data_IF_031543431191
#
_entry.id   IF_031543431191
#
_cell.length_a   1.000
_cell.length_b   1.000
_cell.length_c   1.000
_cell.angle_alpha   90.00
_cell.angle_beta   90.00
_cell.angle_gamma   90.00
#
_symmetry.space_group_name_H-M   'P 1'
#
loop_
_entity.id
_entity.type
_entity.pdbx_description
1 polymer ?
#
# COMPACT_ATOMS: atom_id res chain seq x y z
N UNK A 1 -6.42 -3.76 -27.47
CA UNK A 1 -6.96 -3.46 -28.81
C UNK A 1 -5.98 -2.31 -28.96
N UNK A 2 -6.01 -2.06 -30.60
CA UNK A 2 -5.50 -1.11 -31.37
C UNK A 2 -5.89 0.00 -31.29
N UNK A 3 -7.29 0.23 -30.89
CA UNK A 3 -7.62 1.46 -30.48
C UNK A 3 -7.41 2.50 -29.72
N UNK A 4 -7.27 1.36 -28.19
CA UNK A 4 -7.12 2.17 -26.90
C UNK A 4 -5.29 2.35 -27.11
N UNK A 5 -4.91 1.55 -27.50
CA UNK A 5 -3.52 1.62 -27.68
C UNK A 5 -2.73 3.06 -28.72
N UNK A 6 -3.65 3.07 -29.73
CA UNK A 6 -4.04 4.18 -30.13
C UNK A 6 -4.39 5.90 -29.59
N UNK A 7 -5.51 5.56 -28.83
CA UNK A 7 -5.43 6.79 -27.98
C UNK A 7 -4.66 7.19 -26.82
N UNK A 8 -4.09 6.18 -26.43
CA UNK A 8 -3.13 6.85 -25.19
C UNK A 8 -2.30 7.51 -25.86
N UNK A 9 -1.14 6.82 -26.99
CA UNK A 9 -0.33 7.88 -27.93
C UNK A 9 -0.60 8.85 -28.17
N UNK A 10 -2.37 9.42 -28.84
CA UNK A 10 -2.30 10.68 -29.45
C UNK A 10 -2.69 11.21 -28.11
N UNK A 11 -3.27 11.00 -26.83
CA UNK A 11 -3.23 11.53 -25.82
C UNK A 11 -1.94 11.84 -24.76
N UNK A 12 -1.00 11.03 -24.92
CA UNK A 12 0.53 11.31 -24.23
C UNK A 12 1.05 12.39 -25.51
N UNK A 13 0.67 11.96 -26.89
CA UNK A 13 1.36 13.12 -27.87
C UNK A 13 0.81 14.55 -27.52
N UNK A 14 -0.38 14.73 -27.21
CA UNK A 14 -1.34 15.77 -26.99
C UNK A 14 -0.60 16.81 -26.04
N UNK A 15 -0.58 15.93 -24.43
CA UNK A 15 -0.36 16.13 -23.08
C UNK A 15 1.32 16.82 -23.41
N UNK A 16 2.25 16.27 -23.61
CA UNK A 16 3.63 16.38 -24.27
C UNK A 16 3.43 18.20 -24.97
N UNK A 17 2.55 17.76 -26.43
CA UNK A 17 2.72 19.07 -26.96
C UNK A 17 2.35 20.34 -26.41
N UNK A 18 1.27 20.53 -25.31
CA UNK A 18 0.73 20.89 -24.49
C UNK A 18 1.97 21.83 -23.45
N UNK A 19 2.95 20.85 -23.26
CA UNK A 19 3.70 21.24 -22.41
C UNK A 19 3.59 20.47 -21.11
N UNK A 20 2.72 19.84 -21.00
CA UNK A 20 2.09 19.33 -19.50
C UNK A 20 2.86 18.02 -19.32
N UNK A 21 3.67 17.26 -20.34
CA UNK A 21 4.07 16.13 -19.89
C UNK A 21 6.00 16.89 -20.41
N UNK A 22 7.11 16.58 -19.28
CA UNK A 22 7.83 16.49 -19.69
C UNK A 22 8.56 15.41 -20.71
N UNK A 23 9.81 16.02 -22.01
CA UNK A 23 10.34 15.02 -22.74
C UNK A 23 10.89 13.42 -22.32
N UNK A 24 11.13 13.65 -20.81
CA UNK A 24 11.56 12.52 -20.29
C UNK A 24 10.30 11.59 -19.61
N UNK A 25 9.36 11.93 -19.25
CA UNK A 25 8.41 11.34 -18.96
C UNK A 25 7.65 10.88 -20.04
N UNK A 26 7.37 11.35 -21.36
CA UNK A 26 6.46 11.09 -22.39
C UNK A 26 7.34 9.86 -22.96
N UNK A 27 8.54 10.02 -23.37
CA UNK A 27 9.59 9.17 -24.25
C UNK A 27 9.78 7.85 -22.98
N UNK A 28 9.91 7.83 -21.54
CA UNK A 28 10.43 7.33 -20.61
C UNK A 28 8.95 5.93 -21.02
N UNK A 29 7.73 6.84 -20.62
CA UNK A 29 6.23 5.84 -20.89
C UNK A 29 6.16 5.22 -21.84
N UNK A 30 6.52 5.96 -23.06
CA UNK A 30 6.72 5.20 -24.35
C UNK A 30 7.25 3.73 -23.97
N UNK A 31 8.59 3.57 -24.14
CA UNK A 31 9.91 2.88 -23.71
C UNK A 31 9.12 1.71 -22.52
N UNK A 32 8.90 2.33 -21.24
CA UNK A 32 8.60 1.24 -20.23
C UNK A 32 7.47 0.12 -21.05
N UNK A 33 6.38 0.90 -21.52
CA UNK A 33 5.06 0.55 -21.72
C UNK A 33 5.38 -1.00 -23.10
N UNK A 34 6.15 0.22 -24.23
CA UNK A 34 6.56 -1.12 -25.50
C UNK A 34 7.07 -1.88 -24.73
N UNK A 35 8.16 -1.45 -24.54
CA UNK A 35 9.29 -2.42 -24.30
C UNK A 35 9.09 -4.03 -23.16
N UNK A 36 8.94 -3.06 -22.39
CA UNK A 36 8.23 -3.88 -21.12
C UNK A 36 7.03 -5.20 -21.62
N UNK A 37 5.81 -4.50 -22.48
CA UNK A 37 4.95 -5.26 -22.47
C UNK A 37 5.58 -6.67 -23.67
N UNK A 38 6.34 -5.99 -24.32
CA UNK A 38 6.87 -7.31 -25.48
C UNK A 38 7.94 -8.29 -24.73
N UNK A 39 8.81 -7.84 -23.71
CA UNK A 39 9.30 -8.82 -22.63
C UNK A 39 8.33 -9.93 -22.29
N UNK A 40 7.48 -9.18 -21.50
CA UNK A 40 6.43 -9.76 -21.17
C UNK A 40 5.76 -10.55 -21.71
N UNK A 41 4.91 -10.54 -22.85
CA UNK A 41 5.12 -11.30 -23.67
C UNK A 41 6.31 -12.93 -24.42
N UNK A 42 7.42 -11.85 -24.47
CA UNK A 42 8.50 -13.29 -24.80
C UNK A 42 8.98 -14.16 -23.92
N UNK A 43 8.21 -13.99 -22.28
CA UNK A 43 8.68 -14.94 -21.38
C UNK A 43 7.41 -15.90 -21.14
N UNK A 44 7.76 -16.93 -20.83
CA UNK A 44 6.90 -17.90 -20.14
C UNK A 44 6.36 -18.39 -19.17
N UNK A 45 4.98 -18.41 -18.14
CA UNK A 45 4.59 -18.17 -17.02
C UNK A 45 5.11 -16.95 -15.78
N UNK A 46 4.40 -17.34 -15.36
CA UNK A 46 4.81 -16.50 -13.68
C UNK A 46 5.04 -17.16 -12.50
N UNK A 47 6.32 -16.24 -11.94
CA UNK A 47 6.52 -15.01 -12.30
C UNK A 47 7.03 -14.35 -13.44
N UNK A 48 8.41 -14.95 -14.07
CA UNK A 48 9.07 -15.10 -14.97
C UNK A 48 8.41 -13.74 -15.89
N UNK A 49 7.03 -13.69 -16.57
CA UNK A 49 6.60 -12.38 -17.53
C UNK A 49 7.18 -11.51 -16.86
N UNK A 50 6.56 -11.52 -15.74
CA UNK A 50 6.83 -9.72 -14.24
C UNK A 50 7.78 -9.26 -14.57
N UNK A 51 9.21 -10.61 -14.22
CA UNK A 51 10.83 -9.96 -14.25
C UNK A 51 11.45 -9.57 -15.49
N UNK A 52 10.73 -9.89 -16.67
CA UNK A 52 11.07 -9.95 -17.66
C UNK A 52 10.83 -8.51 -18.01
N UNK A 53 9.27 -7.84 -17.53
CA UNK A 53 8.59 -6.78 -18.25
C UNK A 53 9.47 -5.80 -17.33
N UNK A 54 9.89 -5.86 -16.23
CA UNK A 54 10.96 -4.86 -14.89
C UNK A 54 11.84 -5.29 -15.44
N UNK A 55 12.56 -5.97 -15.99
CA UNK A 55 14.32 -5.61 -16.38
C UNK A 55 14.26 -4.63 -17.34
N UNK A 56 13.24 -5.35 -18.31
CA UNK A 56 13.16 -4.37 -19.88
C UNK A 56 12.89 -2.70 -19.64
N UNK A 57 11.79 -2.90 -18.81
CA UNK A 57 11.30 -1.87 -18.36
C UNK A 57 12.75 -0.64 -18.12
N UNK A 58 13.22 -1.39 -16.73
CA UNK A 58 14.23 -0.83 -16.11
C UNK A 58 15.16 -0.27 -16.80
N UNK A 59 15.92 -1.43 -18.06
CA UNK A 59 16.60 -0.95 -18.71
C UNK A 59 16.43 0.13 -19.99
N UNK A 60 15.25 0.28 -20.60
CA UNK A 60 15.07 1.20 -21.76
C UNK A 60 14.60 2.56 -20.90
N UNK A 61 14.25 2.37 -19.45
CA UNK A 61 14.43 3.62 -18.23
C UNK A 61 15.46 4.55 -18.29
N UNK A 62 16.66 3.75 -18.23
CA UNK A 62 18.32 4.17 -18.48
C UNK A 62 18.41 4.60 -19.64
N UNK A 63 18.03 4.07 -20.85
CA UNK A 63 18.66 4.39 -22.18
C UNK A 63 17.78 5.71 -22.34
N UNK A 64 17.04 5.71 -22.02
CA UNK A 64 16.41 7.42 -22.20
C UNK A 64 17.05 8.13 -21.23
N UNK A 65 16.98 7.91 -20.27
CA UNK A 65 17.92 8.72 -19.54
C UNK A 65 19.55 9.45 -19.89
N UNK A 66 20.00 8.26 -20.17
CA UNK A 66 21.68 8.67 -21.29
C UNK A 66 21.06 9.45 -22.33
N UNK A 67 20.36 8.86 -23.72
CA UNK A 67 19.88 9.37 -24.24
C UNK A 67 19.78 10.93 -24.13
N UNK A 68 18.70 11.61 -23.42
CA UNK A 68 18.34 12.74 -23.09
C UNK A 68 19.55 13.29 -22.52
N UNK A 69 20.66 12.98 -21.76
CA UNK A 69 21.27 13.48 -21.13
C UNK A 69 20.58 14.07 -19.47
N UNK A 70 19.46 13.35 -19.23
CA UNK A 70 18.63 13.60 -17.84
C UNK A 70 18.94 12.52 -16.53
N UNK A 71 18.77 12.92 -15.76
CA UNK A 71 19.15 12.10 -14.68
C UNK A 71 17.56 12.04 -13.78
N UNK A 72 16.62 11.18 -13.56
CA UNK A 72 15.56 11.09 -12.57
C UNK A 72 15.39 9.69 -12.19
N UNK A 73 16.07 8.76 -11.58
CA UNK A 73 16.14 7.60 -11.60
C UNK A 73 15.13 7.49 -10.45
N UNK A 74 14.16 7.97 -9.42
CA UNK A 74 13.31 7.56 -8.91
C UNK A 74 11.93 7.99 -9.64
N UNK A 75 11.78 8.84 -10.43
CA UNK A 75 10.62 8.92 -11.49
C UNK A 75 10.70 7.53 -11.93
N UNK A 76 11.92 7.48 -13.16
CA UNK A 76 12.00 5.96 -13.85
C UNK A 76 11.58 4.98 -13.15
N UNK A 77 11.91 4.50 -12.25
CA UNK A 77 11.67 3.31 -10.58
C UNK A 77 10.58 3.14 -10.33
N UNK A 78 9.53 4.25 -10.05
CA UNK A 78 7.85 4.56 -9.83
C UNK A 78 7.55 4.61 -11.33
N UNK A 79 7.67 4.63 -11.88
CA UNK A 79 6.93 4.27 -13.52
C UNK A 79 7.32 3.01 -13.77
N UNK A 80 8.05 2.56 -13.65
CA UNK A 80 8.46 1.25 -13.77
C UNK A 80 7.87 0.00 -13.17
N UNK A 81 7.65 0.26 -11.86
CA UNK A 81 7.09 -0.63 -10.54
C UNK A 81 5.31 -0.45 -10.86
N UNK A 82 5.12 1.11 -11.26
CA UNK A 82 3.65 1.23 -11.60
C UNK A 82 2.97 0.24 -13.08
N UNK A 83 3.83 0.44 -13.58
CA UNK A 83 3.70 -0.52 -15.14
C UNK A 83 3.30 -1.93 -14.61
N UNK A 84 5.02 -2.34 -14.25
CA UNK A 84 4.44 -3.70 -14.13
C UNK A 84 3.24 -4.52 -12.53
N UNK A 85 2.62 -3.25 -12.06
CA UNK A 85 1.36 -3.43 -10.72
C UNK A 85 0.49 -3.19 -11.77
N UNK A 86 0.03 -2.18 -12.76
CA UNK A 86 -0.56 -1.82 -13.67
C UNK A 86 -0.81 -3.44 -14.45
N UNK A 87 -0.13 -3.57 -15.43
CA UNK A 87 -0.16 -5.16 -15.87
C UNK A 87 -0.52 -6.33 -15.06
N UNK A 88 -0.27 -6.76 -13.90
CA UNK A 88 -0.68 -7.51 -12.79
C UNK A 88 -2.25 -7.52 -12.30
N UNK A 89 -2.72 -6.23 -12.17
CA UNK A 89 -4.34 -5.65 -12.11
C UNK A 89 -5.08 -5.66 -13.00
N UNK A 90 -4.93 -5.29 -14.35
CA UNK A 90 -5.47 -5.05 -15.36
C UNK A 90 -5.43 -6.80 -16.45
N UNK A 91 -4.63 -7.45 -15.62
CA UNK A 91 -4.44 -9.09 -16.64
C UNK A 91 -6.24 -8.99 -17.52
N UNK A 92 -6.08 -9.96 -18.75
CA UNK A 92 -7.30 -9.78 -19.91
C UNK A 92 -8.23 -8.93 -19.94
N UNK A 93 -7.92 -7.44 -19.70
CA UNK A 93 -8.58 -6.26 -20.38
C UNK A 93 -8.38 -6.11 -21.09
N UNK A 94 -9.06 -5.53 -22.40
CA UNK A 94 -8.77 -5.13 -23.68
C UNK A 94 -8.68 -3.59 -23.82
N UNK A 95 -8.51 -2.76 -22.52
CA UNK A 95 -7.73 -1.51 -22.01
C UNK A 95 -6.81 -1.61 -20.83
N UNK A 96 -5.95 -2.39 -21.56
CA UNK A 96 -5.24 -2.66 -20.03
C UNK A 96 -3.76 -1.92 -20.37
N UNK A 97 -3.58 -2.10 -21.58
CA UNK A 97 -1.94 -1.14 -22.27
C UNK A 97 -2.46 0.58 -22.13
N UNK A 98 -3.96 1.13 -22.05
CA UNK A 98 -4.22 2.23 -22.04
C UNK A 98 -3.58 3.00 -20.88
N UNK A 99 -4.26 1.86 -19.58
CA UNK A 99 -4.79 2.63 -18.42
C UNK A 99 -3.09 2.43 -17.80
N UNK A 100 -2.10 1.32 -17.95
CA UNK A 100 -0.76 1.27 -18.33
C UNK A 100 -0.10 2.93 -18.21
N UNK A 101 -0.41 2.77 -19.74
CA UNK A 101 0.47 3.97 -20.28
C UNK A 101 0.41 5.38 -19.32
N UNK A 102 -1.21 5.59 -19.45
CA UNK A 102 -1.50 6.90 -18.62
C UNK A 102 -1.48 6.63 -17.26
N UNK A 103 -1.50 5.58 -16.68
CA UNK A 103 -1.52 5.26 -15.05
C UNK A 103 0.54 5.78 -15.36
N UNK A 104 1.29 4.90 -15.62
CA UNK A 104 2.53 4.93 -15.45
C UNK A 104 3.05 6.93 -15.71
N UNK A 105 2.74 7.48 -16.74
CA UNK A 105 2.78 8.90 -17.30
C UNK A 105 2.42 9.59 -16.00
N UNK A 106 1.08 9.48 -15.54
CA UNK A 106 0.68 10.40 -14.37
C UNK A 106 1.43 10.01 -12.87
N UNK A 107 1.89 8.98 -12.86
CA UNK A 107 2.81 8.33 -11.70
C UNK A 107 4.23 9.21 -11.92
N UNK A 108 4.88 8.94 -12.97
CA UNK A 108 6.22 9.55 -13.62
C UNK A 108 6.05 11.52 -13.53
N UNK A 109 4.97 11.92 -13.82
CA UNK A 109 4.56 13.41 -13.74
C UNK A 109 4.80 14.00 -12.61
N UNK A 110 4.02 13.10 -11.57
CA UNK A 110 3.82 13.24 -10.07
C UNK A 110 5.01 13.48 -9.47
N UNK A 111 5.74 12.47 -9.83
CA UNK A 111 7.42 11.94 -9.01
C UNK A 111 7.98 13.15 -9.42
N UNK A 112 7.88 13.69 -10.76
CA UNK A 112 9.00 14.67 -11.27
C UNK A 112 8.78 16.19 -10.85
N UNK A 113 7.61 16.51 -10.45
CA UNK A 113 6.75 17.33 -9.64
C UNK A 113 7.40 17.34 -8.53
N UNK A 114 7.07 16.92 -7.81
CA UNK A 114 7.60 16.65 -6.37
C UNK A 114 9.20 16.75 -6.35
N UNK A 115 9.95 16.85 -6.83
CA UNK A 115 11.27 16.92 -7.66
C UNK A 115 12.16 16.56 -6.53
N UNK A 116 12.11 15.08 -6.01
CA UNK A 116 12.94 14.62 -4.66
C UNK A 116 14.17 14.24 -4.96
N UNK A 117 15.05 14.55 -4.24
CA UNK A 117 16.59 14.05 -4.78
C UNK A 117 16.68 13.19 -4.05
N UNK A 118 17.04 11.79 -4.43
CA UNK A 118 17.87 10.69 -3.77
C UNK A 118 18.93 9.79 -4.23
N UNK A 119 19.91 9.39 -3.33
CA UNK A 119 20.94 8.86 -3.81
C UNK A 119 20.99 7.32 -4.38
N UNK A 120 21.11 7.23 -5.30
CA UNK A 120 21.06 6.26 -6.03
C UNK A 120 21.39 5.05 -5.28
N UNK A 121 22.38 4.80 -4.51
CA UNK A 121 22.71 3.61 -3.33
C UNK A 121 21.29 3.46 -2.67
N UNK A 122 20.71 4.41 -2.15
CA UNK A 122 19.22 4.55 -0.75
C UNK A 122 18.52 3.79 -2.19
N UNK A 123 18.13 4.41 -3.21
CA UNK A 123 17.17 3.81 -4.09
C UNK A 123 17.30 2.33 -4.43
N UNK A 124 19.01 1.83 -4.84
CA UNK A 124 18.70 0.51 -5.33
C UNK A 124 18.47 -0.43 -3.71
N UNK A 125 19.01 0.17 -2.50
CA UNK A 125 18.95 -0.47 -1.78
C UNK A 125 17.20 -0.65 -1.24
N UNK A 126 16.43 0.23 -1.25
CA UNK A 126 15.47 0.19 -1.12
C UNK A 126 14.72 -0.69 -2.13
N UNK A 127 15.02 -0.77 -3.22
CA UNK A 127 14.48 -1.73 -4.13
C UNK A 127 14.64 -3.37 -3.84
N UNK A 128 16.11 -3.36 -3.36
CA UNK A 128 16.63 -4.59 -3.32
C UNK A 128 15.11 -4.87 -2.13
N UNK A 129 15.63 -4.27 -1.20
CA UNK A 129 14.82 -5.02 0.25
C UNK A 129 13.49 -4.83 0.04
N UNK A 130 12.41 -3.89 -0.48
CA UNK A 130 11.27 -3.93 -1.14
C UNK A 130 10.94 -5.05 -1.83
N UNK A 131 12.05 -5.45 -2.82
CA UNK A 131 10.80 -6.61 -3.86
C UNK A 131 11.59 -8.05 -3.09
N UNK A 132 12.45 -7.99 -2.64
CA UNK A 132 12.92 -9.00 -1.50
C UNK A 132 12.09 -9.79 -0.98
N UNK A 133 11.84 -8.81 -0.30
CA UNK A 133 10.17 -9.08 1.00
C UNK A 133 8.80 -8.95 0.10
N UNK A 134 8.43 -8.40 -0.61
CA UNK A 134 8.14 -8.67 -2.00
C UNK A 134 7.49 -10.15 -2.41
N UNK A 135 8.56 -10.65 -2.69
CA UNK A 135 8.64 -11.95 -3.49
C UNK A 135 8.76 -13.14 -2.30
N UNK A 136 9.21 -12.64 -0.84
CA UNK A 136 9.04 -13.46 -0.13
C UNK A 136 8.16 -13.85 0.42
N UNK A 137 6.96 -12.92 0.72
CA UNK A 137 5.54 -12.75 0.54
C UNK A 137 4.59 -13.17 -0.06
N UNK A 138 5.04 -13.02 -1.83
CA UNK A 138 4.46 -14.39 -2.77
C UNK A 138 4.64 -15.68 -2.34
N UNK A 139 5.95 -15.93 -2.50
CA UNK A 139 6.54 -17.01 -2.25
C UNK A 139 6.04 -18.15 -1.18
N UNK A 140 5.43 -17.08 -0.17
CA UNK A 140 4.80 -18.17 1.47
C UNK A 140 3.16 -17.70 0.94
N UNK A 141 2.61 -17.09 -0.37
CA UNK A 141 1.29 -17.31 -0.07
C UNK A 141 0.67 -16.42 1.09
N UNK A 142 1.73 -15.27 1.12
CA UNK A 142 0.76 -14.00 2.11
C UNK A 142 -0.09 -13.16 1.11
N UNK A 143 0.94 -13.11 0.04
CA UNK A 143 0.71 -11.87 -0.98
C UNK A 143 0.20 -11.98 -2.28
N UNK A 144 -0.26 -12.14 -3.27
CA UNK A 144 -0.65 -12.38 -4.72
C UNK A 144 0.60 -11.57 -5.41
N UNK A 145 0.44 -12.01 -7.02
CA UNK A 145 1.20 -10.59 -7.51
C UNK A 145 1.11 -9.49 -7.44
N UNK A 146 -0.06 -8.93 -7.20
CA UNK A 146 -0.37 -7.79 -7.39
C UNK A 146 -0.24 -7.10 -5.77
N UNK A 147 -0.22 -7.75 -5.44
CA UNK A 147 0.13 -7.23 -3.91
C UNK A 147 1.93 -7.46 -3.54
N UNK A 148 2.64 -8.06 -4.29
CA UNK A 148 4.27 -8.21 -4.16
C UNK A 148 4.61 -6.41 -4.77
N UNK A 149 3.88 -6.32 -6.07
CA UNK A 149 4.45 -4.86 -6.64
C UNK A 149 3.64 -3.78 -6.04
N UNK A 150 2.62 -3.55 -5.04
CA UNK A 150 1.97 -2.50 -4.35
C UNK A 150 3.04 -2.04 -3.10
N UNK A 151 2.92 -3.78 -2.75
CA UNK A 151 3.91 -3.40 -1.67
C UNK A 151 5.16 -3.01 -1.58
N UNK A 152 6.13 -3.54 -2.52
CA UNK A 152 7.24 -2.90 -3.23
C UNK A 152 7.02 -1.69 -3.08
N UNK A 153 6.39 -1.60 -3.87
CA UNK A 153 5.95 0.20 -4.48
C UNK A 153 5.67 0.95 -2.93
N UNK A 154 5.01 0.61 -2.05
CA UNK A 154 5.10 1.49 -0.68
C UNK A 154 6.24 1.03 -0.27
N UNK A 155 6.86 -0.02 -0.18
CA UNK A 155 8.44 -0.03 0.76
C UNK A 155 9.42 0.79 0.56
N UNK A 156 9.06 0.61 -1.28
CA UNK A 156 10.15 1.73 -1.92
C UNK A 156 10.11 3.70 -1.53
N UNK A 157 8.93 3.70 -1.08
CA UNK A 157 8.61 5.31 -0.97
C UNK A 157 9.33 5.58 0.19
N UNK A 158 8.53 4.32 1.61
CA UNK A 158 8.90 4.63 3.01
C UNK A 158 10.13 4.53 2.83
N UNK A 159 11.32 3.59 2.48
CA UNK A 159 12.88 4.09 2.43
C UNK A 159 13.22 5.01 2.31
N UNK A 160 12.33 5.50 0.72
CA UNK A 160 13.22 6.79 0.18
C UNK A 160 12.90 8.00 0.58
N UNK A 161 11.84 8.06 1.42
CA UNK A 161 11.51 8.99 1.70
C UNK A 161 11.58 9.66 3.04
N UNK A 162 11.25 8.45 4.01
CA UNK A 162 11.82 8.61 5.07
C UNK A 162 12.91 7.66 6.00
N UNK A 163 12.95 6.52 6.14
CA UNK A 163 14.27 5.23 6.13
C UNK A 163 13.45 4.05 6.40
N UNK A 164 14.59 3.60 5.96
CA UNK A 164 14.29 1.63 6.76
C UNK A 164 13.47 1.44 7.91
N UNK A 165 13.55 2.54 8.45
CA UNK A 165 13.10 2.46 9.66
C UNK A 165 11.36 2.22 9.76
N UNK A 166 10.96 2.99 8.85
CA UNK A 166 9.58 3.52 8.34
C UNK A 166 9.30 1.91 7.89
N UNK A 167 9.93 1.12 6.79
CA UNK A 167 9.83 0.35 6.29
C UNK A 167 9.66 -0.85 7.48
N UNK A 168 10.21 -0.62 8.32
CA UNK A 168 10.38 -2.22 9.37
C UNK A 168 9.20 -2.30 10.40
N UNK A 169 8.62 -0.56 10.73
CA UNK A 169 7.14 -0.37 11.58
C UNK A 169 6.12 -0.62 10.66
N UNK A 170 5.98 -0.59 9.35
CA UNK A 170 5.15 -1.23 8.33
C UNK A 170 5.26 -2.71 8.42
N UNK A 171 6.13 -3.32 8.52
CA UNK A 171 6.34 -4.43 8.12
C UNK A 171 5.71 -5.23 9.68
N UNK A 172 5.88 -4.86 10.93
CA UNK A 172 5.59 -5.24 12.08
C UNK A 172 4.12 -5.34 12.12
N UNK A 173 3.35 -4.30 11.39
CA UNK A 173 1.97 -4.49 11.04
C UNK A 173 1.38 -5.16 10.15
N UNK A 174 2.22 -5.68 9.54
CA UNK A 174 1.88 -7.04 8.08
C UNK A 174 2.63 -8.65 9.13
N UNK A 175 3.28 -8.49 9.62
CA UNK A 175 3.30 -9.56 10.58
C UNK A 175 2.86 -9.72 11.56
N UNK A 176 1.97 -8.98 12.09
CA UNK A 176 1.19 -9.32 13.53
C UNK A 176 -0.41 -9.46 12.24
N UNK A 177 -0.48 -9.06 11.47
CA UNK A 177 -2.14 -8.81 10.56
C UNK A 177 -1.90 -10.95 9.63
N UNK A 178 -0.52 -10.88 9.29
CA UNK A 178 -0.87 -12.41 9.15
C UNK A 178 -0.86 -13.04 10.15
N UNK A 179 0.18 -13.31 11.20
CA UNK A 179 0.33 -13.93 11.91
C UNK A 179 -1.89 -14.19 13.02
N UNK A 180 -2.39 -12.64 13.08
CA UNK A 180 -3.30 -12.91 13.57
C UNK A 180 -4.27 -13.98 12.28
N UNK A 181 -4.35 -13.53 11.36
CA UNK A 181 -5.18 -13.98 10.18
C UNK A 181 -4.58 -15.76 10.32
N UNK A 182 -3.92 -16.40 10.30
CA UNK A 182 -3.12 -17.70 11.00
C UNK A 182 -3.66 -18.10 11.97
N UNK A 183 -3.92 -17.16 12.80
CA UNK A 183 -3.98 -17.45 14.26
C UNK A 183 -5.81 -18.61 14.19
N UNK A 184 -5.44 -19.53 14.97
CA UNK A 184 -7.17 -20.37 14.89
C UNK A 184 -7.53 -20.37 13.36
N UNK A 185 -7.00 -20.65 12.22
CA UNK A 185 -7.84 -20.37 11.09
C UNK A 185 -8.67 -21.38 10.79
N UNK A 186 -8.48 -22.63 11.17
CA UNK A 186 -9.07 -23.87 10.95
C UNK A 186 -10.70 -23.86 12.10
N UNK A 187 -10.68 -23.11 12.93
CA UNK A 187 -11.92 -22.64 13.79
C UNK A 187 -12.29 -21.47 12.78
N UNK A 188 -12.16 -20.59 12.71
CA UNK A 188 -12.75 -19.75 11.51
C UNK A 188 -13.11 -20.42 10.19
N UNK A 189 -12.41 -21.09 10.22
CA UNK A 189 -12.97 -22.02 8.85
C UNK A 189 -14.30 -22.88 8.75
N UNK A 190 -14.53 -23.51 10.22
CA UNK A 190 -15.31 -23.93 10.36
C UNK A 190 -16.56 -23.69 10.96
N UNK A 191 -16.61 -22.06 11.13
CA UNK A 191 -17.27 -21.21 11.58
C UNK A 191 -17.98 -20.37 10.40
N UNK A 192 -17.08 -20.41 8.92
CA UNK A 192 -17.55 -19.50 8.09
C UNK A 192 -17.16 -18.08 8.34
N UNK A 193 -16.22 -18.01 8.72
CA UNK A 193 -16.23 -16.45 8.77
C UNK A 193 -13.94 -16.30 9.04
N UNK A 194 -13.70 -17.27 7.95
CA UNK A 194 -12.09 -17.29 7.82
C UNK A 194 -12.22 -16.49 6.53
N UNK A 195 -11.23 -15.69 6.52
CA UNK A 195 -10.73 -14.86 5.12
C UNK A 195 -10.63 -15.53 4.16
N UNK A 196 -11.05 -14.55 2.78
CA UNK A 196 -11.24 -15.41 1.61
C UNK A 196 -9.92 -15.60 1.25
N UNK A 197 -9.30 -16.73 -0.10
CA UNK A 197 -8.57 -17.20 -0.68
C UNK A 197 -7.59 -17.69 0.51
N UNK A 198 -7.65 -17.68 1.42
CA UNK A 198 -6.67 -18.12 2.81
C UNK A 198 -6.09 -16.76 3.45
N UNK A 199 -6.50 -16.03 3.26
CA UNK A 199 -6.38 -14.71 3.81
C UNK A 199 -4.58 -14.01 2.59
N UNK A 200 -4.83 -14.48 1.35
CA UNK A 200 -3.53 -13.93 0.75
C UNK A 200 -4.44 -12.39 0.21
N UNK A 201 -3.05 -11.48 0.75
CA UNK A 201 -3.15 -10.28 -0.21
C UNK A 201 -2.65 -9.50 -1.19
N UNK A 202 -4.29 -8.81 -1.95
CA UNK A 202 -4.07 -8.65 -3.35
C UNK A 202 -3.50 -6.79 -3.05
N UNK A 203 -3.57 -6.17 -4.09
CA UNK A 203 -3.55 -4.58 -4.08
C UNK A 203 -4.34 -4.00 -3.47
N UNK A 204 -5.55 -4.42 -3.33
CA UNK A 204 -6.61 -3.34 -2.80
C UNK A 204 -6.26 -3.35 -0.96
N UNK A 205 -6.50 -4.79 -0.93
CA UNK A 205 -5.68 -4.96 0.61
C UNK A 205 -4.55 -4.12 0.94
N UNK A 206 -3.69 -4.02 0.07
CA UNK A 206 -2.59 -3.42 0.27
C UNK A 206 -2.26 -2.00 0.39
N UNK A 207 -3.03 -1.34 -0.73
CA UNK A 207 -3.24 -0.10 -0.78
C UNK A 207 -4.51 0.60 0.04
N UNK A 208 -5.83 -0.13 0.35
CA UNK A 208 -6.31 0.56 1.56
C UNK A 208 -5.89 0.83 2.89
N UNK A 209 -4.38 0.04 3.22
CA UNK A 209 -3.75 -0.67 4.69
C UNK A 209 -2.93 0.52 4.53
N UNK A 210 -2.72 0.68 3.41
CA UNK A 210 -0.38 1.48 3.16
C UNK A 210 -0.93 2.68 2.66
N UNK A 211 -1.76 3.43 1.99
CA UNK A 211 -1.74 4.14 1.16
C UNK A 211 -1.66 5.77 1.85
N UNK A 212 -1.90 5.96 3.25
CA UNK A 212 -2.55 6.93 4.54
C UNK A 212 -0.76 7.30 4.43
N UNK A 213 -0.07 6.29 4.88
CA UNK A 213 1.37 6.27 5.60
C UNK A 213 2.18 6.48 4.26
N UNK A 214 1.95 5.72 3.29
CA UNK A 214 2.44 6.00 2.17
C UNK A 214 3.02 7.75 1.94
N UNK A 215 1.37 8.41 1.79
CA UNK A 215 1.30 9.71 1.45
C UNK A 215 1.92 10.22 3.31
N UNK A 216 1.87 9.66 4.29
CA UNK A 216 2.66 10.74 4.83
C UNK A 216 4.54 10.38 5.04
N UNK A 217 4.74 9.36 4.43
CA UNK A 217 5.85 9.41 3.88
C UNK A 217 6.55 10.77 3.21
N UNK A 218 5.97 10.39 2.20
CA UNK A 218 6.56 11.77 1.30
C UNK A 218 6.53 13.09 2.01
N UNK A 219 4.68 12.96 2.45
CA UNK A 219 4.81 14.86 2.78
C UNK A 219 6.00 14.73 3.99
N UNK A 220 6.52 13.85 4.46
CA UNK A 220 7.51 13.89 5.42
C UNK A 220 8.81 13.94 4.84
N UNK A 221 9.25 13.39 3.77
CA UNK A 221 10.45 13.33 3.04
C UNK A 221 10.85 14.94 2.46
N UNK A 222 9.38 15.69 2.38
CA UNK A 222 9.41 16.66 1.46
C UNK A 222 9.26 18.16 2.25
N UNK A 223 8.85 17.75 3.55
CA UNK A 223 8.61 18.87 4.36
C UNK A 223 9.43 18.55 6.50
N UNK A 224 10.21 17.35 6.13
CA UNK A 224 10.58 16.72 7.53
C UNK A 224 9.94 17.26 8.44
N UNK A 225 8.62 17.99 8.37
CA UNK A 225 7.58 17.79 9.63
C UNK A 225 7.11 16.44 10.09
N UNK A 226 7.22 16.87 11.83
CA UNK A 226 7.07 15.79 12.85
C UNK A 226 5.58 15.05 12.59
N UNK A 227 4.40 16.42 12.40
CA UNK A 227 3.05 15.71 12.44
C UNK A 227 3.21 14.88 11.51
N UNK A 228 4.02 14.60 10.50
CA UNK A 228 3.78 13.31 9.68
C UNK A 228 4.19 12.32 9.69
N UNK A 229 5.52 12.15 11.11
CA UNK A 229 5.61 10.80 11.76
C UNK A 229 4.00 10.29 12.55
N UNK A 230 3.61 11.31 12.92
CA UNK A 230 2.07 10.87 14.05
C UNK A 230 1.38 10.57 13.17
N UNK A 231 0.62 11.26 11.29
CA UNK A 231 -0.01 10.34 10.85
C UNK A 231 0.27 8.99 10.32
N UNK A 232 1.43 9.26 9.97
CA UNK A 232 2.09 8.05 9.63
C UNK A 232 2.06 6.50 10.97
N UNK A 233 2.28 7.28 11.89
CA UNK A 233 2.10 6.14 12.67
C UNK A 233 0.94 5.82 13.10
N UNK A 234 0.01 6.68 13.05
CA UNK A 234 -1.26 6.66 13.57
C UNK A 234 -2.18 5.59 12.56
N UNK A 235 -1.88 5.64 11.23
CA UNK A 235 -2.34 4.74 10.09
C UNK A 235 -2.18 3.35 10.45
N UNK A 236 -0.85 3.35 10.18
CA UNK A 236 0.05 1.53 10.51
C UNK A 236 -0.57 1.04 11.88
N UNK A 237 -0.68 2.19 13.29
CA UNK A 237 -1.43 1.10 14.10
C UNK A 237 -3.11 0.83 13.76
N UNK A 238 -3.47 1.89 13.16
CA UNK A 238 -5.14 1.65 13.06
C UNK A 238 -5.20 0.12 11.83
N UNK A 239 -4.23 0.21 10.98
CA UNK A 239 -4.47 -1.12 10.15
C UNK A 239 -4.08 -2.12 11.17
N UNK A 240 -3.16 -2.39 11.74
CA UNK A 240 -2.83 -3.36 12.67
C UNK A 240 -3.89 -3.67 14.05
N UNK A 241 -4.11 -2.84 14.29
CA UNK A 241 -5.32 -2.84 15.38
C UNK A 241 -6.32 -2.98 15.00
N UNK A 242 -6.98 -2.67 13.54
CA UNK A 242 -8.48 -3.38 12.77
C UNK A 242 -8.02 -4.94 12.46
N UNK A 243 -6.86 -5.25 11.63
CA UNK A 243 -6.57 -6.38 11.18
C UNK A 243 -6.73 -7.54 12.66
N UNK A 244 -6.31 -7.07 13.27
CA UNK A 244 -6.16 -7.97 14.95
C UNK A 244 -7.15 -8.14 15.42
N UNK A 245 -8.12 -7.01 15.70
CA UNK A 245 -9.57 -7.12 16.32
C UNK A 245 -10.04 -8.22 15.22
N UNK A 246 -10.45 -7.48 14.22
CA UNK A 246 -11.78 -8.53 13.08
C UNK A 246 -10.77 -10.11 13.67
N UNK A 247 -9.73 -10.47 13.24
CA UNK A 247 -9.20 -11.46 13.25
C UNK A 247 -9.11 -12.56 14.24
N UNK A 248 -8.95 -11.92 16.01
CA UNK A 248 -8.76 -12.55 16.91
C UNK A 248 -10.36 -12.13 17.74
N UNK A 249 -11.06 -11.51 17.51
CA UNK A 249 -12.60 -10.95 18.05
C UNK A 249 -13.23 -12.29 17.48
N UNK A 250 -13.37 -12.48 16.02
CA UNK A 250 -14.15 -13.65 15.66
C UNK A 250 -14.52 -14.76 16.34
N UNK A 251 -13.10 -15.22 16.73
CA UNK A 251 -12.87 -16.43 18.09
C UNK A 251 -12.68 -16.17 19.15
N UNK A 252 -13.45 -15.11 19.60
CA UNK A 252 -13.86 -14.94 20.97
C UNK A 252 -15.87 -15.45 21.77
N UNK A 253 -16.53 -14.88 22.29
CA UNK A 253 -17.69 -14.83 22.18
C UNK A 253 -18.48 -13.74 21.51
N UNK A 254 -19.69 -14.14 21.92
CA UNK A 254 -20.76 -13.59 20.60
C UNK A 254 -20.24 -11.69 20.20
N UNK A 255 -20.47 -11.14 19.51
CA UNK A 255 -19.90 -9.71 19.66
C UNK A 255 -21.14 -8.74 19.45
N UNK A 256 -21.36 -8.07 19.26
CA UNK A 256 -22.24 -6.81 19.95
C UNK A 256 -21.78 -5.90 18.60
N UNK A 257 -23.16 -5.32 18.08
CA UNK A 257 -22.84 -4.27 16.88
C UNK A 257 -22.40 -2.96 17.69
N UNK A 258 -21.72 -2.36 16.99
CA UNK A 258 -21.32 -0.83 17.92
C UNK A 258 -21.97 0.02 17.58
N UNK A 259 -23.17 0.22 16.63
CA UNK A 259 -24.37 1.00 16.79
C UNK A 259 -25.49 1.04 17.79
N UNK A 260 -25.12 -0.27 17.69
CA UNK A 260 -26.89 -0.51 18.11
C UNK A 260 -26.23 -1.37 19.86
N UNK A 261 -25.31 -1.89 20.39
CA UNK A 261 -25.21 -2.78 21.47
C UNK A 261 -25.68 -3.73 21.50
N UNK A 262 -26.49 -4.64 20.28
CA UNK A 262 -26.83 -5.64 20.40
C UNK A 262 -26.35 -7.01 20.09
N UNK A 263 -26.58 -7.95 20.17
CA UNK A 263 -25.90 -9.04 20.00
C UNK A 263 -25.91 -9.61 18.29
N UNK A 264 -24.59 -10.06 17.70
CA UNK A 264 -24.76 -9.90 16.11
C UNK A 264 -24.03 -11.27 16.09
N UNK A 265 -24.59 -11.94 15.06
CA UNK A 265 -23.69 -13.32 14.37
C UNK A 265 -22.26 -13.36 14.51
N UNK A 266 -20.75 -14.06 14.57
CA UNK A 266 -19.97 -13.83 14.02
C UNK A 266 -19.44 -13.62 12.78
N UNK A 267 -19.09 -12.42 12.45
CA UNK A 267 -18.56 -12.15 11.06
C UNK A 267 -19.39 -10.81 10.79
N UNK A 268 -20.34 -10.49 11.44
CA UNK A 268 -21.09 -9.16 11.03
C UNK A 268 -19.91 -8.28 10.91
N UNK A 269 -20.22 -7.46 10.10
CA UNK A 269 -19.10 -5.92 9.56
C UNK A 269 -19.88 -5.16 11.01
N UNK A 270 -18.74 -4.49 11.31
CA UNK A 270 -19.07 -3.45 12.72
C UNK A 270 -19.51 -4.45 13.97
N UNK A 271 -19.33 -5.69 14.33
CA UNK A 271 -19.49 -6.68 15.78
C UNK A 271 -18.48 -6.65 16.44
N UNK A 272 -18.17 -5.91 17.36
CA UNK A 272 -17.17 -5.69 18.21
C UNK A 272 -17.32 -6.62 19.49
N UNK A 273 -16.10 -7.00 19.66
CA UNK A 273 -15.76 -7.84 21.04
C UNK A 273 -15.04 -7.40 21.80
N UNK A 274 -14.96 -7.37 23.37
CA UNK A 274 -13.89 -7.46 24.31
C UNK A 274 -12.44 -7.78 23.63
N UNK A 275 -12.50 -9.27 23.55
CA UNK A 275 -11.16 -10.10 22.78
C UNK A 275 -10.36 -9.13 21.89
N UNK A 276 -11.51 -8.83 20.71
CA UNK A 276 -10.80 -7.62 19.40
C UNK A 276 -10.39 -6.61 19.86
N UNK A 277 -11.35 -5.88 21.42
CA UNK A 277 -10.26 -4.30 21.19
C UNK A 277 -9.13 -4.74 22.07
N UNK A 278 -8.86 -5.20 23.29
CA UNK A 278 -7.70 -5.62 23.81
C UNK A 278 -6.84 -6.35 22.72
N UNK A 279 -7.64 -7.13 21.49
CA UNK A 279 -6.28 -7.38 20.81
C UNK A 279 -6.00 -6.21 19.57
N UNK A 280 -7.29 -4.84 19.76
CA UNK A 280 -6.42 -3.76 18.95
C UNK A 280 -5.58 -3.15 19.82
N UNK A 281 -5.63 -2.95 21.19
CA UNK A 281 -4.72 -1.73 22.46
C UNK A 281 -3.49 -2.90 22.01
N UNK A 282 -3.51 -4.19 22.05
CA UNK A 282 -2.23 -4.69 22.21
C UNK A 282 -1.62 -4.46 20.61
N UNK A 283 -2.10 -4.64 19.77
CA UNK A 283 -1.27 -4.20 18.02
C UNK A 283 -0.70 -3.04 18.05
N UNK A 284 -1.43 -1.88 18.52
CA UNK A 284 -1.21 -0.48 18.06
C UNK A 284 -0.26 -0.09 18.96
N UNK A 285 -0.02 -1.11 20.14
CA UNK A 285 1.76 -0.39 21.34
C UNK A 285 2.17 -1.78 20.84
N UNK A 286 2.67 -2.50 19.79
CA UNK A 286 3.47 -3.19 19.52
C UNK A 286 4.31 -2.28 18.66
N UNK A 287 3.39 -1.73 17.37
CA UNK A 287 3.65 -0.63 16.41
C UNK A 287 4.81 0.19 17.14
N UNK A 288 3.67 1.07 18.18
CA UNK A 288 4.25 2.54 18.84
C UNK A 288 5.41 1.90 19.53
N UNK A 289 5.37 0.70 20.16
CA UNK A 289 6.68 0.40 20.84
C UNK A 289 8.11 -0.05 19.88
N UNK A 290 7.72 -0.62 18.92
CA UNK A 290 8.39 -0.74 18.03
C UNK A 290 9.20 0.33 17.32
N UNK A 291 8.38 1.39 17.18
CA UNK A 291 8.69 2.89 16.59
C UNK A 291 9.71 3.74 17.34
N UNK A 292 9.29 3.40 18.79
CA UNK A 292 10.03 3.52 19.99
C UNK A 292 11.34 3.31 19.91
N UNK A 293 11.41 1.91 19.96
CA UNK A 293 12.65 0.80 20.34
C UNK A 293 13.63 1.60 19.05
N UNK A 294 12.74 1.66 17.62
CA UNK A 294 13.90 2.63 16.44
C UNK A 294 14.25 3.87 16.30
N UNK A 295 14.04 4.54 16.96
CA UNK A 295 13.98 6.14 17.89
C UNK A 295 13.00 6.81 16.30
N UNK A 296 11.89 6.42 16.03
CA UNK A 296 11.24 7.22 15.16
C UNK A 296 10.23 7.83 15.77
N UNK A 297 9.95 7.46 17.23
CA UNK A 297 8.65 7.72 17.86
C UNK A 297 9.36 8.30 19.63
N UNK A 298 8.75 9.38 19.94
CA UNK A 298 9.42 9.84 21.26
C UNK A 298 8.37 9.14 21.97
N UNK A 299 8.24 9.33 23.64
CA UNK A 299 6.91 8.60 24.46
C UNK A 299 5.87 8.92 23.91
N UNK A 300 5.63 10.36 24.22
CA UNK A 300 4.60 11.08 23.92
C UNK A 300 4.20 10.70 22.26
N UNK A 301 4.68 10.21 21.67
CA UNK A 301 4.15 9.66 19.93
C UNK A 301 3.80 8.11 20.57
N UNK A 302 4.00 7.66 21.67
CA UNK A 302 3.57 6.27 21.54
C UNK A 302 2.48 5.83 22.22
N UNK A 303 2.14 7.19 23.27
CA UNK A 303 0.85 6.98 23.52
C UNK A 303 0.05 7.52 22.58
N UNK A 304 0.07 8.59 21.90
CA UNK A 304 -0.71 9.32 20.69
C UNK A 304 -0.99 7.79 19.62
N UNK A 305 0.16 6.95 19.50
CA UNK A 305 -0.34 6.10 18.51
C UNK A 305 -1.17 5.29 18.63
N UNK A 306 -1.05 4.66 20.31
CA UNK A 306 -1.95 3.88 20.74
C UNK A 306 -3.46 4.03 20.41
N UNK A 307 -3.24 5.16 20.76
CA UNK A 307 -5.09 6.10 21.14
C UNK A 307 -5.20 6.13 19.81
N UNK A 308 -4.50 6.75 18.71
CA UNK A 308 -4.95 7.01 17.26
C UNK A 308 -5.51 5.55 16.47
N UNK A 309 -4.56 4.46 16.70
CA UNK A 309 -4.92 3.08 16.38
C UNK A 309 -6.38 2.41 16.58
N UNK A 310 -6.56 2.89 18.43
CA UNK A 310 -7.85 2.23 18.43
C UNK A 310 -9.33 3.11 18.21
N UNK A 311 -8.76 4.66 18.03
CA UNK A 311 -9.78 5.43 17.30
C UNK A 311 -10.03 4.51 15.87
N UNK A 312 -8.92 4.35 14.98
CA UNK A 312 -8.75 3.78 14.03
C UNK A 312 -9.55 2.54 13.36
N UNK A 313 -9.46 1.65 14.52
CA UNK A 313 -10.75 0.47 14.07
C UNK A 313 -11.83 0.45 14.42
N UNK A 314 -12.22 1.13 15.54
CA UNK A 314 -13.19 1.71 16.41
C UNK A 314 -14.74 2.25 15.03
N UNK A 315 -13.45 2.92 14.51
CA UNK A 315 -14.18 3.58 12.90
C UNK A 315 -14.30 2.58 11.70
N UNK A 316 -13.51 2.01 12.08
CA UNK A 316 -13.97 0.97 10.91
C UNK A 316 -14.98 0.15 11.14
N UNK A 317 -15.25 -0.18 12.66
CA UNK A 317 -16.38 -0.99 13.38
C UNK A 317 -17.80 -0.03 12.54
N UNK A 318 -17.57 1.46 13.16
CA UNK A 318 -18.58 2.16 12.87
C UNK A 318 -19.08 2.21 11.17
N UNK A 319 -17.69 2.08 10.26
CA UNK A 319 -18.11 2.28 8.64
C UNK A 319 -18.31 1.04 8.63
N UNK A 320 -17.85 -0.09 9.07
CA UNK A 320 -18.49 -1.86 8.36
C UNK A 320 -19.89 -1.45 8.89
N UNK A 321 -20.69 -1.22 10.04
CA UNK A 321 -21.99 -1.25 10.59
C UNK A 321 -22.82 -0.66 9.63
N UNK A 322 -22.56 0.24 9.10
CA UNK A 322 -22.95 1.60 8.41
C UNK A 322 -23.08 1.32 7.02
N UNK A 323 -21.85 1.71 6.18
CA UNK A 323 -21.83 2.00 4.84
C UNK A 323 -21.61 0.38 4.39
N UNK A 324 -20.86 0.10 4.81
CA UNK A 324 -20.24 -1.56 3.81
C UNK A 324 -21.58 -2.60 4.55
N UNK A 325 -22.35 -2.23 5.16
CA UNK A 325 -23.69 -3.09 5.37
C UNK A 325 -24.65 -2.69 4.15
N UNK A 326 -24.81 -1.53 4.16
CA UNK A 326 -25.38 -1.27 3.16
C UNK A 326 -25.01 -1.07 1.49
N UNK A 327 -23.75 -1.66 1.63
CA UNK A 327 -23.03 -1.89 -0.06
C UNK A 327 -22.81 -1.11 -0.41
N UNK A 328 -22.72 -0.13 -0.05
CA UNK A 328 -22.02 1.62 -0.80
C UNK A 328 -20.48 1.20 -0.63
N UNK A 329 -20.19 0.60 0.06
CA UNK A 329 -18.66 0.60 -0.11
C UNK A 329 -18.00 -0.95 0.04
N UNK A 330 -16.72 -1.11 0.21
CA UNK A 330 -16.53 -2.58 0.50
C UNK A 330 -15.62 -2.63 1.54
N UNK A 331 -14.73 -3.63 2.15
CA UNK A 331 -13.76 -3.57 3.16
C UNK A 331 -12.48 -2.89 3.07
N UNK A 332 -11.87 -2.70 1.63
CA UNK A 332 -11.11 -1.85 1.62
C UNK A 332 -11.07 -0.40 1.81
N UNK A 333 -12.90 -0.17 1.24
CA UNK A 333 -13.09 1.46 1.33
C UNK A 333 -13.04 1.70 3.24
N UNK A 334 -13.39 0.39 3.89
CA UNK A 334 -13.83 0.78 5.28
C UNK A 334 -12.43 0.62 5.75
N UNK A 335 -11.28 -0.07 5.34
CA UNK A 335 -10.16 0.20 6.22
C UNK A 335 -9.43 1.09 5.67
N UNK A 336 -9.68 2.14 3.99
CA UNK A 336 -8.90 3.17 4.06
C UNK A 336 -9.67 4.56 5.05
N UNK A 337 -10.56 4.43 4.97
CA UNK A 337 -11.09 5.68 5.66
C UNK A 337 -10.71 4.90 7.62
N UNK A 338 -10.86 3.80 8.40
CA UNK A 338 -10.13 3.44 8.92
C UNK A 338 -8.40 4.06 9.32
N UNK A 339 -8.03 3.74 8.45
CA UNK A 339 -6.09 3.73 8.21
C UNK A 339 -6.33 5.78 8.01
N UNK A 340 -7.00 6.46 7.59
CA UNK A 340 -6.88 7.58 7.52
C UNK A 340 -7.56 8.63 8.46
N UNK A 341 -8.54 8.00 9.38
CA UNK A 341 -8.89 8.72 10.66
C UNK A 341 -7.85 8.60 11.66
N UNK A 342 -7.24 7.17 12.01
CA UNK A 342 -6.22 6.95 12.75
C UNK A 342 -5.20 7.72 12.48
N UNK A 343 -4.97 7.80 11.19
CA UNK A 343 -3.55 8.54 11.10
C UNK A 343 -3.96 10.30 11.16
N UNK A 344 -5.06 11.09 10.79
CA UNK A 344 -5.25 12.19 11.53
C UNK A 344 -5.20 12.59 12.85
N UNK A 345 -5.98 11.54 13.69
CA UNK A 345 -6.13 11.42 15.22
C UNK A 345 -4.62 11.45 15.43
N UNK A 346 -3.80 10.91 15.37
CA UNK A 346 -2.56 10.79 15.33
C UNK A 346 -1.60 12.31 15.30
N UNK A 347 -1.98 12.48 14.01
CA UNK A 347 -1.58 14.02 13.88
C UNK A 347 -2.01 14.97 14.85
N UNK A 348 -3.79 14.91 14.94
CA UNK A 348 -3.88 16.05 15.28
C UNK A 348 -3.54 16.14 17.31
N UNK A 349 -3.41 14.54 18.05
CA UNK A 349 -3.39 14.51 19.00
C UNK A 349 -2.08 14.93 19.35
N UNK A 350 -0.74 14.19 18.36
CA UNK A 350 0.53 14.93 18.65
C UNK A 350 0.95 16.53 18.26
N UNK A 351 -0.13 17.65 17.65
CA UNK A 351 0.21 18.54 17.80
C UNK A 351 -0.22 19.02 19.40
N UNK A 352 -1.41 18.51 19.71
CA UNK A 352 -2.01 19.67 20.64
C UNK A 352 -1.23 18.92 22.00
N UNK A 353 0.04 18.46 21.97
CA UNK A 353 0.71 17.81 23.14
C UNK A 353 1.95 18.06 23.22
#
# INVERSE_FOLDING_TARGET
DTRYVSLSIITLAALYGLGWLSMFVFTCTLGIVVIGELAFRLARGEPASYLYHLVAAIGVSFAVMLYLGYSAPLVAVMGVVVAVLLRAVLRGRDDALMIEALGVAMTMFLFEEINFEVDLAILVAAAIIAFGFGYTSYRFRVADISGLFSGAMIGIILIVFADVRWFLIMLTFFIIGAGATRYRYGDKEMLGVAQEHGGVRGYFNVFANGLVATAAAILYGVTGHAAFVALFMGSVASAAADTTASEIGVTGKTPYLITTLQPVPRGTNGGVTLRGEVAALLASAIVAVTAWLMGVADPWMVVVTVIAGFIGTNVDSLVGATLENSGRIGNSGTNLAATFVGGVSGMVLYLLG
#
